data_IF_203194692536
#
_entry.id   IF_203194692536
#
_cell.length_a   1.000
_cell.length_b   1.000
_cell.length_c   1.000
_cell.angle_alpha   90.00
_cell.angle_beta   90.00
_cell.angle_gamma   90.00
#
_symmetry.space_group_name_H-M   'P 1'
#
loop_
_entity.id
_entity.type
_entity.pdbx_description
1 polymer ?
#
# COMPACT_ATOMS: atom_id res chain seq x y z
N UNK A 1 17.03 -17.68 9.84
CA UNK A 1 16.49 -17.05 8.67
C UNK A 1 15.04 -17.12 8.41
N UNK A 2 14.22 -15.95 8.59
CA UNK A 2 13.26 -16.07 8.38
C UNK A 2 12.78 -15.77 6.85
N UNK A 3 11.82 -16.85 6.75
CA UNK A 3 11.38 -17.25 5.46
C UNK A 3 10.30 -15.66 4.98
N UNK A 4 10.15 -14.97 4.06
CA UNK A 4 9.14 -13.81 3.58
C UNK A 4 8.28 -14.27 2.71
N UNK A 5 7.42 -13.98 2.51
CA UNK A 5 6.18 -14.26 1.55
C UNK A 5 5.81 -13.30 1.20
N UNK A 6 5.60 -12.85 0.24
CA UNK A 6 5.48 -11.35 -0.23
C UNK A 6 4.09 -11.76 -1.52
N UNK A 7 3.11 -11.01 -0.96
CA UNK A 7 1.78 -11.21 -1.30
C UNK A 7 0.91 -9.69 -1.67
N UNK A 8 0.24 -9.73 -2.56
CA UNK A 8 -0.35 -7.99 -3.11
C UNK A 8 -2.17 -8.70 -3.04
N UNK A 9 -2.36 -7.74 -2.37
CA UNK A 9 -4.13 -8.23 -1.92
C UNK A 9 -4.96 -6.71 -2.65
N UNK A 10 -5.69 -6.81 -3.35
CA UNK A 10 -6.31 -5.98 -3.89
C UNK A 10 -8.00 -6.17 -3.33
N UNK A 11 -8.70 -4.71 -2.74
CA UNK A 11 -9.88 -5.07 -2.32
C UNK A 11 -10.80 -3.69 -2.60
N UNK A 12 -11.92 -4.13 -3.48
CA UNK A 12 -12.57 -3.36 -3.84
C UNK A 12 -13.18 -1.89 -2.69
N UNK A 13 -13.15 -0.81 -3.32
CA UNK A 13 -13.33 0.28 -2.29
C UNK A 13 -14.27 0.04 -1.42
N UNK A 14 -15.46 0.27 -2.26
CA UNK A 14 -16.92 -0.47 -1.45
C UNK A 14 -16.38 -1.42 0.04
N UNK A 15 -16.29 -2.11 -0.25
CA UNK A 15 -15.66 -3.37 0.94
C UNK A 15 -14.22 -2.81 2.02
N UNK A 16 -13.73 -1.96 1.11
CA UNK A 16 -12.74 -1.62 1.96
C UNK A 16 -13.39 -0.81 3.19
N UNK A 17 -14.15 0.00 2.78
CA UNK A 17 -15.05 1.22 3.23
C UNK A 17 -15.75 0.78 4.37
N UNK A 18 -16.65 -0.95 3.61
CA UNK A 18 -17.56 -1.43 4.75
C UNK A 18 -16.85 -1.90 5.92
N UNK A 19 -15.43 -2.75 5.54
CA UNK A 19 -14.64 -3.23 6.20
C UNK A 19 -14.25 -2.75 7.62
N UNK A 20 -13.74 -1.89 7.14
CA UNK A 20 -12.60 -0.68 7.56
C UNK A 20 -13.04 0.79 8.00
N UNK A 21 -13.97 1.08 7.09
CA UNK A 21 -14.34 2.79 7.94
C UNK A 21 -14.65 3.44 8.98
N UNK A 22 -14.84 1.97 9.36
CA UNK A 22 -15.18 2.49 11.55
C UNK A 22 -14.47 2.39 12.30
N UNK A 23 -13.46 1.71 11.56
CA UNK A 23 -11.83 0.99 12.74
C UNK A 23 -10.58 2.08 12.52
N UNK A 24 -10.53 3.00 11.69
CA UNK A 24 -9.45 3.49 11.27
C UNK A 24 -9.44 5.19 11.76
N UNK A 25 -9.92 4.94 12.97
CA UNK A 25 -9.55 6.37 14.10
C UNK A 25 -8.90 6.33 14.96
N UNK A 26 -8.22 4.38 15.72
CA UNK A 26 -7.11 4.60 16.59
C UNK A 26 -6.72 2.80 16.15
N UNK A 27 -5.40 2.92 16.31
CA UNK A 27 -4.59 1.69 16.10
C UNK A 27 -3.64 2.04 17.11
N UNK A 28 -3.58 0.45 17.98
CA UNK A 28 -2.60 0.43 19.23
C UNK A 28 -1.13 0.12 18.50
N UNK A 29 -0.80 -0.34 17.20
CA UNK A 29 0.40 -0.71 17.06
C UNK A 29 1.45 -0.33 16.15
N UNK A 30 1.43 1.40 16.02
CA UNK A 30 1.94 2.15 15.65
C UNK A 30 1.86 2.18 14.33
N UNK A 31 1.93 3.44 13.52
CA UNK A 31 2.35 3.88 12.26
C UNK A 31 0.72 3.28 10.99
N UNK A 32 -0.11 4.13 11.14
CA UNK A 32 -0.65 4.48 9.64
C UNK A 32 0.36 5.67 8.86
N UNK A 33 0.52 4.56 8.11
CA UNK A 33 2.54 4.98 7.16
C UNK A 33 1.64 6.51 6.58
N UNK A 34 1.53 7.56 7.05
CA UNK A 34 1.20 8.60 6.16
C UNK A 34 2.65 9.35 5.08
N UNK A 35 1.81 9.41 4.16
CA UNK A 35 3.04 10.54 3.59
C UNK A 35 2.17 11.33 2.36
N UNK A 36 1.87 12.36 3.30
CA UNK A 36 1.44 13.69 2.75
C UNK A 36 0.87 14.43 4.03
N UNK A 37 0.81 15.59 3.79
CA UNK A 37 -0.37 17.05 4.49
C UNK A 37 -1.56 16.71 4.70
N UNK A 38 -1.63 15.06 4.46
CA UNK A 38 -3.78 14.96 4.72
C UNK A 38 -3.58 14.36 6.04
N UNK A 39 -4.87 14.24 6.44
CA UNK A 39 -5.86 13.11 7.47
C UNK A 39 -5.17 11.57 7.28
N UNK A 40 -5.25 10.91 8.40
CA UNK A 40 -4.88 9.54 8.50
C UNK A 40 -5.37 8.78 7.70
N UNK A 41 -6.41 9.03 6.88
CA UNK A 41 -7.05 8.11 5.93
C UNK A 41 -6.75 8.40 4.36
N UNK A 42 -6.26 9.14 4.12
CA UNK A 42 -5.69 9.49 2.67
C UNK A 42 -4.49 8.71 2.14
N UNK A 43 -4.95 7.45 1.21
CA UNK A 43 -4.12 6.57 1.30
C UNK A 43 -3.20 7.32 0.25
N UNK A 44 -2.22 6.46 -0.28
CA UNK A 44 -1.43 6.41 -1.66
C UNK A 44 -1.82 6.55 -2.81
N UNK A 45 -2.05 7.30 -3.86
CA UNK A 45 -2.64 6.90 -4.90
C UNK A 45 -1.89 5.73 -5.88
N UNK A 46 -2.44 4.99 -6.75
CA UNK A 46 -1.71 3.39 -6.88
C UNK A 46 -1.23 4.02 -8.22
N UNK A 47 -0.59 4.71 -8.17
CA UNK A 47 0.21 5.59 -9.71
C UNK A 47 1.06 5.61 -10.01
N UNK A 48 1.81 6.11 -10.93
CA UNK A 48 3.23 5.91 -11.68
C UNK A 48 3.87 6.17 -11.07
N UNK A 49 3.72 8.14 -11.13
CA UNK A 49 4.50 8.39 -10.42
C UNK A 49 4.69 8.20 -8.63
N UNK A 50 3.48 7.71 -7.99
CA UNK A 50 3.73 7.10 -7.11
C UNK A 50 4.86 6.01 -6.70
N UNK A 51 4.77 5.42 -7.63
CA UNK A 51 5.35 4.25 -7.60
C UNK A 51 6.70 4.36 -7.93
N UNK A 52 7.33 5.14 -8.48
CA UNK A 52 8.48 5.92 -8.49
C UNK A 52 8.82 6.36 -7.97
N UNK A 53 8.09 7.27 -7.28
CA UNK A 53 8.65 8.05 -5.45
C UNK A 53 9.15 6.82 -5.08
N UNK A 54 8.32 6.00 -4.19
CA UNK A 54 8.34 4.71 -3.53
C UNK A 54 9.40 3.89 -3.83
N UNK A 55 9.78 3.70 -5.00
CA UNK A 55 10.91 3.01 -5.38
C UNK A 55 12.30 3.55 -5.58
N UNK A 56 12.29 4.92 -6.08
CA UNK A 56 13.85 5.72 -5.63
C UNK A 56 14.23 6.21 -4.93
N UNK A 57 12.85 6.92 -4.57
CA UNK A 57 13.53 8.07 -3.24
C UNK A 57 13.22 7.54 -1.52
N UNK A 58 12.57 6.65 -1.51
CA UNK A 58 11.66 6.93 -0.21
C UNK A 58 12.79 5.23 0.37
N UNK A 59 13.31 4.79 1.72
CA UNK A 59 13.79 4.11 1.92
C UNK A 59 12.97 2.39 2.21
N UNK A 60 12.48 1.97 1.51
CA UNK A 60 11.77 0.77 1.10
C UNK A 60 12.84 -0.34 1.09
N UNK A 61 12.32 -1.22 1.83
CA UNK A 61 13.10 -2.54 2.32
C UNK A 61 12.74 -3.75 0.81
N UNK A 62 14.24 -3.97 0.33
CA UNK A 62 14.00 -4.66 -0.33
C UNK A 62 13.26 -6.09 -1.36
N UNK A 63 12.61 -6.58 -0.61
CA UNK A 63 11.57 -7.23 -0.61
C UNK A 63 10.12 -7.02 -1.13
N UNK A 64 9.78 -6.00 0.11
CA UNK A 64 8.53 -4.82 -0.28
C UNK A 64 8.70 -4.33 -1.84
N UNK A 65 9.90 -3.45 -2.23
CA UNK A 65 9.84 -2.99 -3.41
C UNK A 65 9.64 -4.12 -4.64
N UNK A 66 10.53 -4.62 -4.85
CA UNK A 66 10.46 -6.05 -5.92
C UNK A 66 8.78 -6.43 -5.74
N UNK A 67 8.40 -6.69 -4.32
CA UNK A 67 6.57 -6.80 -4.18
C UNK A 67 5.99 -5.66 -5.50
N UNK A 68 6.33 -4.44 -4.98
CA UNK A 68 5.43 -3.28 -5.22
C UNK A 68 5.34 -2.97 -6.58
N UNK A 69 7.60 -3.29 -6.66
CA UNK A 69 7.77 -3.66 -8.73
C UNK A 69 6.60 -4.68 -9.08
N UNK A 70 6.61 -5.72 -9.01
CA UNK A 70 5.76 -6.76 -9.74
C UNK A 70 4.67 -6.52 -9.74
N UNK A 71 3.90 -5.74 -8.81
CA UNK A 71 2.31 -5.42 -8.07
C UNK A 71 2.01 -4.27 -9.80
N UNK A 72 2.87 -3.29 -9.79
CA UNK A 72 3.02 -2.17 -10.66
C UNK A 72 3.11 -2.87 -11.75
N UNK A 73 3.69 -4.05 -12.73
CA UNK A 73 3.82 -4.57 -13.58
C UNK A 73 2.69 -5.38 -13.78
N UNK A 74 2.33 -5.87 -13.20
CA UNK A 74 1.09 -6.73 -13.47
C UNK A 74 -0.48 -6.27 -12.93
N UNK A 75 -0.49 -4.58 -12.90
CA UNK A 75 -1.33 -4.03 -12.49
C UNK A 75 -3.13 -4.10 -13.23
N UNK A 76 -2.76 -4.14 -14.67
CA UNK A 76 -3.87 -4.96 -15.10
C UNK A 76 -4.37 -6.10 -14.90
N UNK A 77 -3.67 -7.62 -14.77
CA UNK A 77 -4.28 -8.08 -14.31
C UNK A 77 -4.34 -8.42 -12.61
N UNK A 78 -4.08 -7.51 -11.93
CA UNK A 78 -4.60 -7.39 -10.67
C UNK A 78 -5.75 -6.89 -10.54
N UNK A 79 -6.58 -5.52 -10.93
CA UNK A 79 -7.40 -5.08 -10.94
C UNK A 79 -8.64 -4.60 -12.07
N UNK A 80 -7.94 -5.22 -13.20
CA UNK A 80 -9.20 -6.22 -14.25
C UNK A 80 -9.29 -4.90 -15.55
#
# INVERSE_FOLDING_TARGET
MAATILTVVVIDDDLFEDVFGSTVQFNEEGEVVTVGEGSAAEGIPFTESAIDRLLDTEPFAAPGAACLALAWKHRHSLIG
#
